data_IF_201195954324
#
_entry.id   IF_201195954324
#
_cell.length_a   1.000
_cell.length_b   1.000
_cell.length_c   1.000
_cell.angle_alpha   90.00
_cell.angle_beta   90.00
_cell.angle_gamma   90.00
#
_symmetry.space_group_name_H-M   'P 1'
#
loop_
_entity.id
_entity.type
_entity.pdbx_description
1 polymer ?
2 water ?
#
# COMPACT_ATOMS: atom_id res chain seq x y z
N UNK A 4 -25.33 42.93 -24.12
CA UNK A 4 -24.14 42.08 -24.47
C UNK A 4 -22.99 42.23 -23.48
N UNK A 5 -22.69 43.49 -23.11
CA UNK A 5 -21.75 43.89 -22.01
C UNK A 5 -22.22 43.46 -20.58
N UNK A 6 -23.48 43.04 -20.48
CA UNK A 6 -24.03 42.27 -19.35
C UNK A 6 -23.51 40.81 -19.38
N UNK A 7 -23.43 40.24 -20.59
CA UNK A 7 -22.85 38.92 -20.80
C UNK A 7 -21.35 38.96 -20.71
N UNK A 8 -20.73 40.15 -20.72
CA UNK A 8 -19.28 40.28 -20.52
C UNK A 8 -18.91 40.34 -19.03
N UNK A 9 -19.86 40.81 -18.20
CA UNK A 9 -19.73 40.78 -16.73
C UNK A 9 -19.87 39.34 -16.24
N UNK A 10 -20.97 38.70 -16.62
CA UNK A 10 -21.18 37.29 -16.34
C UNK A 10 -20.06 36.41 -16.92
N UNK A 11 -19.67 36.63 -18.15
CA UNK A 11 -18.57 35.86 -18.73
C UNK A 11 -17.33 35.91 -17.83
N UNK A 12 -16.95 37.12 -17.44
CA UNK A 12 -15.73 37.37 -16.68
C UNK A 12 -15.76 36.79 -15.26
N UNK A 13 -16.92 36.80 -14.62
CA UNK A 13 -17.09 36.14 -13.32
C UNK A 13 -17.03 34.59 -13.47
N UNK A 14 -17.37 34.10 -14.64
CA UNK A 14 -17.33 32.70 -14.86
C UNK A 14 -15.86 32.27 -14.99
N UNK A 15 -15.07 33.02 -15.78
CA UNK A 15 -13.62 32.84 -15.91
C UNK A 15 -12.90 32.90 -14.57
N UNK A 16 -13.19 33.90 -13.77
CA UNK A 16 -12.58 34.03 -12.44
C UNK A 16 -12.73 32.77 -11.62
N UNK A 17 -13.91 32.18 -11.72
CA UNK A 17 -14.22 30.99 -10.99
C UNK A 17 -13.55 29.79 -11.65
N UNK A 18 -13.52 29.71 -12.98
CA UNK A 18 -12.81 28.62 -13.64
C UNK A 18 -11.34 28.69 -13.26
N UNK A 19 -10.81 29.89 -13.07
CA UNK A 19 -9.42 30.02 -12.68
C UNK A 19 -9.22 29.44 -11.34
N UNK A 20 -10.13 29.77 -10.44
CA UNK A 20 -9.98 29.37 -9.09
C UNK A 20 -10.03 27.85 -9.05
N UNK A 21 -10.98 27.25 -9.76
CA UNK A 21 -11.12 25.79 -9.80
C UNK A 21 -9.91 25.09 -10.43
N UNK A 22 -9.38 25.65 -11.51
CA UNK A 22 -8.16 25.13 -12.09
C UNK A 22 -7.04 25.09 -11.02
N UNK A 23 -7.01 26.08 -10.12
CA UNK A 23 -5.99 26.16 -9.09
C UNK A 23 -6.20 25.14 -7.99
N UNK A 24 -7.45 24.89 -7.67
CA UNK A 24 -7.78 24.02 -6.58
C UNK A 24 -7.53 22.59 -7.05
N UNK A 25 -7.83 22.35 -8.31
CA UNK A 25 -7.63 21.06 -8.94
C UNK A 25 -6.15 20.67 -9.10
N UNK A 26 -5.29 21.62 -9.46
CA UNK A 26 -3.82 21.41 -9.35
C UNK A 26 -3.42 21.03 -7.92
N UNK A 27 -3.79 21.81 -6.93
CA UNK A 27 -3.53 21.39 -5.59
C UNK A 27 -4.06 20.02 -5.27
N UNK A 28 -5.24 19.67 -5.78
CA UNK A 28 -5.84 18.42 -5.42
C UNK A 28 -5.04 17.28 -6.06
N UNK A 29 -4.55 17.46 -7.27
CA UNK A 29 -3.69 16.43 -7.90
C UNK A 29 -2.41 16.16 -7.09
N UNK A 30 -1.77 17.24 -6.64
CA UNK A 30 -0.55 17.12 -5.87
C UNK A 30 -0.79 16.31 -4.64
N UNK A 31 -1.78 16.74 -3.88
CA UNK A 31 -2.14 16.12 -2.64
C UNK A 31 -2.58 14.67 -2.73
N UNK A 32 -3.29 14.36 -3.80
CA UNK A 32 -3.75 13.00 -4.08
C UNK A 32 -2.52 12.09 -4.24
N UNK A 33 -1.51 12.63 -4.93
CA UNK A 33 -0.25 11.92 -5.24
C UNK A 33 0.54 11.69 -3.98
N UNK A 34 0.59 12.70 -3.15
CA UNK A 34 1.21 12.57 -1.82
C UNK A 34 0.49 11.55 -0.96
N UNK A 35 -0.85 11.66 -0.88
CA UNK A 35 -1.63 10.67 -0.15
C UNK A 35 -1.33 9.27 -0.62
N UNK A 36 -1.34 9.06 -1.93
CA UNK A 36 -1.10 7.71 -2.37
C UNK A 36 0.20 7.23 -1.83
N UNK A 37 1.26 7.98 -2.12
CA UNK A 37 2.65 7.57 -1.72
C UNK A 37 2.73 7.35 -0.19
N UNK A 38 2.20 8.29 0.59
CA UNK A 38 2.22 8.11 2.08
C UNK A 38 1.47 6.88 2.58
N UNK A 39 0.30 6.65 1.98
CA UNK A 39 -0.42 5.41 2.25
C UNK A 39 0.32 4.20 1.78
N UNK A 40 0.86 4.27 0.57
CA UNK A 40 1.57 3.10 0.10
C UNK A 40 2.72 2.73 1.09
N UNK A 41 3.53 3.72 1.43
CA UNK A 41 4.71 3.50 2.25
C UNK A 41 4.28 3.04 3.67
N UNK A 42 3.27 3.69 4.23
CA UNK A 42 2.68 3.20 5.50
C UNK A 42 2.32 1.71 5.52
N UNK A 43 1.84 1.16 4.40
CA UNK A 43 1.33 -0.16 4.37
C UNK A 43 2.52 -1.06 4.22
N UNK A 44 3.48 -0.61 3.44
CA UNK A 44 4.69 -1.41 3.28
C UNK A 44 5.48 -1.52 4.61
N UNK A 45 5.53 -0.43 5.39
CA UNK A 45 6.01 -0.47 6.79
C UNK A 45 5.12 -1.33 7.66
N UNK A 46 3.79 -1.15 7.71
CA UNK A 46 3.02 -2.04 8.56
C UNK A 46 3.38 -3.49 8.26
N UNK A 47 3.55 -3.88 7.01
CA UNK A 47 3.67 -5.31 6.71
C UNK A 47 5.09 -5.68 6.42
N UNK A 48 6.03 -4.75 6.61
CA UNK A 48 7.43 -5.03 6.36
C UNK A 48 7.65 -5.58 4.96
N UNK A 49 7.12 -4.83 4.01
CA UNK A 49 7.22 -5.21 2.61
C UNK A 49 8.13 -4.21 1.93
N UNK A 50 8.87 -4.68 0.93
CA UNK A 50 9.71 -3.81 0.07
C UNK A 50 9.12 -3.69 -1.33
N UNK A 51 9.74 -2.87 -2.19
CA UNK A 51 9.44 -2.86 -3.64
C UNK A 51 9.64 -4.17 -4.36
N UNK A 52 10.64 -4.92 -3.93
CA UNK A 52 10.84 -6.28 -4.42
C UNK A 52 9.59 -7.13 -4.25
N UNK A 53 9.12 -7.23 -3.03
CA UNK A 53 7.91 -7.94 -2.70
C UNK A 53 6.70 -7.49 -3.52
N UNK A 54 6.60 -6.18 -3.75
CA UNK A 54 5.48 -5.65 -4.50
C UNK A 54 5.60 -6.13 -5.94
N UNK A 55 6.81 -6.00 -6.50
CA UNK A 55 7.02 -6.45 -7.92
C UNK A 55 6.68 -7.93 -8.05
N UNK A 56 7.07 -8.71 -7.04
CA UNK A 56 6.81 -10.16 -6.96
C UNK A 56 5.36 -10.55 -6.84
N UNK A 57 4.57 -9.72 -6.19
CA UNK A 57 3.13 -10.01 -5.98
C UNK A 57 2.37 -9.64 -7.23
N UNK A 58 2.73 -8.51 -7.83
CA UNK A 58 1.99 -7.96 -8.96
C UNK A 58 2.54 -8.43 -10.33
N UNK A 59 3.83 -8.81 -10.36
CA UNK A 59 4.49 -9.29 -11.59
C UNK A 59 5.42 -10.50 -11.29
N UNK A 60 4.83 -11.69 -11.09
CA UNK A 60 5.55 -12.86 -10.52
C UNK A 60 6.57 -13.61 -11.43
N UNK B 3 16.18 -42.85 33.89
CA UNK B 3 15.99 -41.55 34.67
C UNK B 3 16.40 -40.25 33.89
N UNK B 4 17.07 -40.51 32.75
CA UNK B 4 17.59 -39.54 31.78
C UNK B 4 16.73 -39.55 30.50
N UNK B 5 16.09 -40.69 30.19
CA UNK B 5 15.24 -40.80 29.00
C UNK B 5 13.86 -40.14 29.26
N UNK B 6 13.74 -39.59 30.47
CA UNK B 6 12.71 -38.66 30.92
C UNK B 6 13.02 -37.16 30.71
N UNK B 7 14.30 -36.78 30.69
CA UNK B 7 14.72 -35.53 30.07
C UNK B 7 14.63 -35.66 28.56
N UNK B 8 14.99 -36.83 28.03
CA UNK B 8 14.93 -37.09 26.59
C UNK B 8 13.55 -37.03 25.99
N UNK B 9 12.52 -37.13 26.84
CA UNK B 9 11.13 -37.25 26.34
C UNK B 9 10.37 -35.92 26.48
N UNK B 10 10.59 -35.29 27.63
CA UNK B 10 10.30 -33.92 27.85
C UNK B 10 10.77 -33.13 26.60
N UNK B 11 11.98 -33.44 26.12
CA UNK B 11 12.65 -32.64 25.09
C UNK B 11 11.95 -32.87 23.78
N UNK B 12 11.32 -34.03 23.65
CA UNK B 12 10.53 -34.38 22.48
C UNK B 12 9.14 -33.75 22.50
N UNK B 13 8.62 -33.53 23.71
CA UNK B 13 7.32 -32.89 23.86
C UNK B 13 7.47 -31.40 23.36
N UNK B 14 8.53 -30.73 23.85
CA UNK B 14 8.90 -29.36 23.43
C UNK B 14 9.20 -29.22 21.95
N UNK B 15 9.99 -30.12 21.44
CA UNK B 15 10.22 -30.15 20.02
C UNK B 15 8.89 -30.24 19.30
N UNK B 16 7.87 -30.85 19.91
CA UNK B 16 6.57 -30.96 19.22
C UNK B 16 5.79 -29.66 19.31
N UNK B 17 5.75 -29.07 20.51
CA UNK B 17 5.09 -27.76 20.68
C UNK B 17 5.78 -26.68 19.78
N UNK B 18 7.08 -26.82 19.57
CA UNK B 18 7.78 -25.93 18.68
C UNK B 18 7.24 -26.12 17.27
N UNK B 19 6.92 -27.36 16.94
CA UNK B 19 6.35 -27.66 15.64
C UNK B 19 5.00 -26.99 15.46
N UNK B 20 4.14 -27.08 16.46
CA UNK B 20 2.83 -26.43 16.39
C UNK B 20 2.91 -24.91 16.37
N UNK B 21 3.89 -24.32 17.04
CA UNK B 21 4.03 -22.88 17.01
C UNK B 21 4.33 -22.35 15.64
N UNK B 22 5.24 -23.06 14.98
CA UNK B 22 5.63 -22.76 13.61
C UNK B 22 4.49 -22.96 12.62
N UNK B 23 3.68 -23.98 12.80
CA UNK B 23 2.46 -24.12 12.01
C UNK B 23 1.60 -22.87 12.18
N UNK B 24 1.31 -22.49 13.44
CA UNK B 24 0.56 -21.24 13.79
C UNK B 24 1.18 -19.94 13.28
N UNK B 25 2.48 -19.91 13.31
CA UNK B 25 3.22 -18.77 12.89
C UNK B 25 3.01 -18.61 11.40
N UNK B 26 3.15 -19.71 10.65
CA UNK B 26 2.96 -19.70 9.19
C UNK B 26 1.55 -19.28 8.82
N UNK B 27 0.53 -19.69 9.58
CA UNK B 27 -0.85 -19.24 9.28
C UNK B 27 -1.03 -17.73 9.44
N UNK B 28 -0.36 -17.15 10.43
CA UNK B 28 -0.40 -15.70 10.66
C UNK B 28 0.32 -15.01 9.52
N UNK B 29 1.51 -15.49 9.16
CA UNK B 29 2.34 -14.98 8.04
C UNK B 29 1.54 -14.84 6.75
N UNK B 30 1.10 -15.98 6.27
CA UNK B 30 0.08 -16.09 5.23
C UNK B 30 -1.10 -15.13 5.41
N UNK B 31 -1.78 -15.10 6.54
CA UNK B 31 -2.81 -14.08 6.74
C UNK B 31 -2.32 -12.65 6.39
N UNK B 32 -1.19 -12.28 6.95
CA UNK B 32 -0.65 -10.97 6.77
C UNK B 32 -0.29 -10.70 5.28
N UNK B 33 0.36 -11.66 4.60
CA UNK B 33 0.59 -11.63 3.14
C UNK B 33 -0.69 -11.32 2.38
N UNK B 34 -1.78 -12.03 2.66
CA UNK B 34 -3.02 -11.79 1.91
C UNK B 34 -3.59 -10.41 2.26
N UNK B 35 -3.40 -9.90 3.47
CA UNK B 35 -4.03 -8.57 3.70
C UNK B 35 -3.19 -7.46 3.06
N UNK B 36 -1.89 -7.64 3.04
CA UNK B 36 -1.07 -6.68 2.31
C UNK B 36 -1.48 -6.58 0.80
N UNK B 37 -1.51 -7.75 0.15
CA UNK B 37 -1.93 -8.01 -1.24
C UNK B 37 -3.28 -7.40 -1.53
N UNK B 38 -4.26 -7.60 -0.66
CA UNK B 38 -5.53 -6.96 -0.86
C UNK B 38 -5.56 -5.51 -0.60
N UNK B 39 -4.91 -5.13 0.45
CA UNK B 39 -4.81 -3.72 0.79
C UNK B 39 -4.04 -2.92 -0.23
N UNK B 40 -3.00 -3.50 -0.77
CA UNK B 40 -2.21 -2.89 -1.87
C UNK B 40 -3.08 -2.67 -3.12
N UNK B 41 -3.62 -3.77 -3.64
CA UNK B 41 -4.47 -3.73 -4.79
C UNK B 41 -5.60 -2.75 -4.62
N UNK B 42 -6.17 -2.67 -3.42
CA UNK B 42 -7.30 -1.68 -3.19
C UNK B 42 -6.90 -0.25 -3.19
N UNK B 43 -5.69 0.03 -2.67
CA UNK B 43 -5.12 1.39 -2.79
C UNK B 43 -4.80 1.67 -4.22
N UNK B 44 -4.29 0.71 -4.97
CA UNK B 44 -3.92 0.99 -6.33
C UNK B 44 -5.21 1.33 -7.10
N UNK B 45 -6.22 0.48 -7.00
CA UNK B 45 -7.57 0.82 -7.48
C UNK B 45 -8.11 2.16 -7.08
N UNK B 46 -8.10 2.55 -5.82
CA UNK B 46 -8.67 3.88 -5.49
C UNK B 46 -7.92 5.05 -6.10
N UNK B 47 -6.58 4.92 -6.31
CA UNK B 47 -5.78 6.07 -6.79
C UNK B 47 -5.41 5.87 -8.23
N UNK B 48 -5.89 4.79 -8.81
CA UNK B 48 -5.67 4.46 -10.18
C UNK B 48 -4.15 4.28 -10.55
N UNK B 49 -3.48 3.44 -9.76
CA UNK B 49 -2.08 3.31 -9.79
C UNK B 49 -1.78 1.96 -10.26
N UNK B 50 -0.76 1.91 -11.09
CA UNK B 50 -0.24 0.69 -11.65
C UNK B 50 1.01 0.34 -10.93
N UNK B 51 1.47 -0.88 -11.13
CA UNK B 51 2.79 -1.28 -10.66
C UNK B 51 3.95 -0.40 -11.16
N UNK B 52 3.81 0.17 -12.36
CA UNK B 52 4.90 0.99 -12.96
C UNK B 52 4.95 2.30 -12.24
N UNK B 53 3.75 2.83 -11.97
CA UNK B 53 3.56 4.00 -11.09
C UNK B 53 4.23 3.82 -9.75
N UNK B 54 4.09 2.64 -9.15
CA UNK B 54 4.67 2.37 -7.84
C UNK B 54 6.21 2.37 -7.88
N UNK B 55 6.74 1.69 -8.89
CA UNK B 55 8.16 1.68 -9.15
C UNK B 55 8.66 3.08 -9.47
N UNK B 56 7.97 3.78 -10.37
CA UNK B 56 8.26 5.19 -10.66
C UNK B 56 8.38 6.01 -9.40
N UNK B 57 7.53 5.74 -8.40
CA UNK B 57 7.39 6.59 -7.20
C UNK B 57 8.45 6.30 -6.17
N UNK B 58 8.72 5.02 -6.02
CA UNK B 58 9.58 4.55 -4.95
C UNK B 58 11.06 4.38 -5.38
N UNK B 59 11.31 4.31 -6.69
CA UNK B 59 12.61 3.88 -7.23
C UNK B 59 12.68 3.78 -8.76
N UNK B 60 12.61 4.93 -9.47
CA UNK B 60 12.58 4.97 -10.98
C UNK B 60 13.64 4.10 -11.77
N UNK B 61 14.87 4.07 -11.24
CA UNK B 61 16.03 3.36 -11.83
C UNK B 61 16.31 2.00 -11.17
N UNK B 62 15.50 1.59 -10.18
CA UNK B 62 15.77 0.39 -9.33
C UNK B 62 17.23 0.41 -8.80
#
# INVERSE_FOLDING_TARGET
>A
MSRLAEFAAAEKALQEQMAQLEALKKDAGLKREIEFEQKLVGLMKSYDKSLRDIIAILDPKLEHHHHHH
>B
MSRLAEFAAAEKALQEQMAQLEALKKDAGLKREIEFEQKLVGLMKSYDKSLRDIIAILDPKLEHHHHHH
#
